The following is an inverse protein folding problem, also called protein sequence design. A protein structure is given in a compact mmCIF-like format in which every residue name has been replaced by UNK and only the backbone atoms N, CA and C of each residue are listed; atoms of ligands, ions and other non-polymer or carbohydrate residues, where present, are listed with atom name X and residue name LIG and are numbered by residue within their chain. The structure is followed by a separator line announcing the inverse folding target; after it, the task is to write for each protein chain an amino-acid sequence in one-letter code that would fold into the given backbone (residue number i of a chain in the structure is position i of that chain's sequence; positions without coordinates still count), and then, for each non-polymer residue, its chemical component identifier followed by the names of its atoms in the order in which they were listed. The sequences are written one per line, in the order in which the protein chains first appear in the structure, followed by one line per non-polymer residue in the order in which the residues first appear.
data_IF_710549407296
#
_entry.id   IF_710549407296
#
_cell.length_a   1.000
_cell.length_b   1.000
_cell.length_c   1.000
_cell.angle_alpha   90.00
_cell.angle_beta   90.00
_cell.angle_gamma   90.00
#
_symmetry.space_group_name_H-M   'P 1'
#
loop_
_entity.id
_entity.type
_entity.pdbx_description
1 polymer ?
#
# COMPACT_ATOMS: atom_id res chain seq x y z
N UNK A 1 -8.83 4.11 -19.43
CA UNK A 1 -7.65 2.82 -18.87
C UNK A 1 -7.98 2.77 -17.62
N UNK A 2 -7.18 1.77 -16.46
CA UNK A 2 -7.42 1.50 -15.42
C UNK A 2 -5.37 2.40 -14.94
N UNK A 3 -5.34 2.85 -14.10
CA UNK A 3 -3.81 3.36 -13.92
C UNK A 3 -3.52 2.45 -12.34
N UNK A 4 -2.82 1.70 -12.29
CA UNK A 4 -2.63 0.89 -11.48
C UNK A 4 -0.77 1.84 -10.89
N UNK A 5 -1.23 2.98 -10.11
CA UNK A 5 -0.25 4.26 -10.16
C UNK A 5 0.80 4.11 -8.96
N UNK A 6 0.64 2.69 -7.67
CA UNK A 6 1.48 2.80 -6.54
C UNK A 6 2.00 1.13 -6.77
N UNK A 7 1.72 0.62 -7.96
CA UNK A 7 2.41 -1.11 -7.96
C UNK A 7 4.19 -0.87 -7.27
N UNK A 8 4.78 0.39 -8.14
CA UNK A 8 6.37 0.69 -7.92
C UNK A 8 7.01 1.18 -6.52
N UNK A 9 6.06 2.57 -6.41
CA UNK A 9 6.27 2.87 -5.18
C UNK A 9 4.81 3.34 -4.56
N UNK A 10 4.91 3.38 -3.29
CA UNK A 10 3.94 3.92 -2.41
C UNK A 10 3.94 5.35 -2.56
N UNK A 11 2.81 6.23 -3.61
CA UNK A 11 2.87 7.24 -4.37
C UNK A 11 2.21 7.76 -3.05
N UNK A 12 0.94 7.34 -2.82
CA UNK A 12 0.47 8.24 -1.03
C UNK A 12 1.22 8.71 0.14
N UNK A 13 2.16 7.36 0.02
CA UNK A 13 2.29 7.75 0.88
C UNK A 13 4.12 9.31 0.91
N UNK A 14 4.34 8.88 0.01
CA UNK A 14 6.14 9.56 -0.99
C UNK A 14 6.38 10.43 -1.33
N UNK A 15 4.61 10.37 -2.63
CA UNK A 15 5.35 10.82 -3.78
C UNK A 15 3.47 11.97 -4.24
N UNK A 16 2.87 12.11 -2.92
CA UNK A 16 1.37 12.69 -3.04
C UNK A 16 1.06 14.09 -3.59
N UNK A 17 2.35 15.23 -3.51
CA UNK A 17 2.21 16.28 -4.19
C UNK A 17 2.93 16.19 -5.82
N UNK A 18 3.59 15.38 -6.26
CA UNK A 18 4.40 15.03 -7.25
C UNK A 18 3.11 14.93 -7.91
N UNK A 19 2.06 13.81 -7.54
CA UNK A 19 1.45 13.32 -8.36
C UNK A 19 0.41 14.13 -8.38
N UNK A 20 -0.41 15.03 -7.85
CA UNK A 20 -1.40 15.27 -7.84
C UNK A 20 -0.78 17.19 -8.68
N UNK A 21 0.50 16.79 -9.06
CA UNK A 21 0.76 18.10 -10.38
C UNK A 21 0.97 17.06 -11.56
N UNK A 22 1.11 15.70 -11.50
CA UNK A 22 0.60 15.29 -13.01
C UNK A 22 -1.07 15.25 -13.34
N UNK A 23 -1.53 15.45 -11.94
CA UNK A 23 -3.18 15.13 -12.28
C UNK A 23 -3.57 16.47 -12.94
N UNK A 24 -3.00 17.67 -12.21
CA UNK A 24 -2.90 18.97 -12.74
C UNK A 24 -2.54 19.04 -14.66
N UNK A 25 -1.53 18.26 -14.92
CA UNK A 25 -0.77 18.75 -16.36
C UNK A 25 -1.99 17.97 -16.97
N UNK A 26 -2.60 16.90 -16.69
CA UNK A 26 -3.06 15.90 -17.41
C UNK A 26 -2.28 14.64 -18.03
N UNK A 27 -1.22 14.30 -17.24
CA UNK A 27 -0.42 13.27 -18.45
C UNK A 27 1.14 13.12 -17.83
N UNK A 28 1.28 11.79 -17.51
CA UNK A 28 2.70 11.68 -16.92
C UNK A 28 3.56 10.50 -18.30
N UNK A 29 4.75 11.03 -18.23
CA UNK A 29 6.15 10.35 -18.75
C UNK A 29 6.23 9.29 -18.16
N UNK A 30 5.71 7.64 -18.36
CA UNK A 30 6.21 6.65 -17.27
C UNK A 30 7.48 5.95 -18.23
N UNK A 31 8.81 5.50 -17.64
CA UNK A 31 9.76 4.61 -17.99
C UNK A 31 9.71 2.97 -18.11
N UNK A 32 9.67 2.50 -18.91
CA UNK A 32 9.85 0.85 -18.92
C UNK A 32 10.85 0.37 -18.05
N UNK A 33 10.39 0.05 -17.08
CA UNK A 33 11.29 -0.34 -15.94
C UNK A 33 12.86 -1.18 -16.37
N UNK A 34 12.27 -2.45 -17.66
CA UNK A 34 13.48 -3.28 -18.20
C UNK A 34 13.91 -2.72 -19.06
N UNK A 35 13.08 -1.69 -19.97
CA UNK A 35 14.57 -0.79 -20.78
C UNK A 35 13.80 0.82 -20.66
N UNK A 36 14.57 1.58 -19.85
CA UNK A 36 14.41 3.01 -19.81
C UNK A 36 14.49 3.99 -20.83
N UNK A 37 15.38 2.87 -21.64
CA UNK A 37 15.10 4.14 -23.32
C UNK A 37 13.36 4.03 -23.38
N UNK A 38 12.59 3.52 -23.36
CA UNK A 38 11.41 3.09 -23.81
C UNK A 38 10.58 3.85 -22.40
N UNK A 39 10.24 5.03 -23.41
CA UNK A 39 9.45 6.19 -22.81
C UNK A 39 7.78 5.85 -23.15
N UNK A 40 6.46 5.96 -22.04
CA UNK A 40 5.45 6.13 -22.75
C UNK A 40 4.84 6.90 -21.79
N UNK A 41 4.42 8.04 -23.03
CA UNK A 41 3.18 8.99 -22.03
C UNK A 41 1.50 8.56 -21.47
N UNK A 42 1.17 8.47 -20.34
CA UNK A 42 0.31 8.38 -19.93
C UNK A 42 -0.85 9.75 -19.58
N UNK A 43 -1.96 9.62 -20.38
CA UNK A 43 -2.88 10.14 -20.18
C UNK A 43 -3.40 9.95 -18.74
N UNK A 44 -3.45 11.01 -17.85
CA UNK A 44 -4.32 11.53 -16.94
C UNK A 44 -5.67 12.20 -16.74
N UNK A 45 -6.06 12.54 -17.95
CA UNK A 45 -6.98 13.36 -17.96
C UNK A 45 -8.48 12.78 -17.70
N UNK A 46 -9.23 13.14 -16.85
CA UNK A 46 -10.44 12.32 -16.16
C UNK A 46 -11.33 11.51 -17.35
N UNK A 47 -11.40 11.94 -18.48
CA UNK A 47 -12.27 11.53 -19.10
C UNK A 47 -11.69 10.04 -19.90
N UNK A 48 -10.09 10.04 -20.00
CA UNK A 48 -9.60 8.94 -20.20
C UNK A 48 -9.18 7.60 -19.25
N UNK A 49 -9.31 8.07 -17.71
CA UNK A 49 -8.97 7.39 -17.15
C UNK A 49 -10.14 6.86 -16.04
N UNK A 50 -10.95 5.69 -16.33
CA UNK A 50 -12.05 5.34 -15.53
C UNK A 50 -11.76 4.89 -14.36
N UNK A 51 -10.22 4.40 -13.29
CA UNK A 51 -10.18 4.60 -12.43
C UNK A 51 -8.70 4.44 -11.80
N UNK A 52 -8.46 4.88 -10.92
CA UNK A 52 -6.62 5.49 -10.36
C UNK A 52 -7.01 4.18 -9.14
N UNK A 53 -6.24 3.06 -9.21
CA UNK A 53 -5.40 1.96 -8.09
C UNK A 53 -4.31 2.67 -7.60
N UNK A 54 -4.59 2.89 -6.00
CA UNK A 54 -3.56 3.55 -5.06
C UNK A 54 -3.19 2.24 -4.34
N UNK A 55 -1.37 1.58 -3.92
CA UNK A 55 -1.11 0.63 -3.26
C UNK A 55 -0.24 1.39 -1.56
N UNK A 56 -0.70 1.11 -0.92
CA UNK A 56 -0.36 2.55 0.66
C UNK A 56 -0.12 1.84 1.83
N UNK A 57 0.53 2.13 2.66
CA UNK A 57 0.60 1.91 3.98
C UNK A 57 0.40 3.22 4.37
N UNK A 58 0.39 4.06 4.07
CA UNK A 58 0.68 5.54 4.71
C UNK A 58 -0.50 6.43 3.49
N UNK A 59 -1.99 7.25 3.70
CA UNK A 59 -2.65 7.52 2.76
C UNK A 59 -2.19 9.35 3.34
N UNK A 60 -1.63 9.14 4.39
CA UNK A 60 -1.89 10.99 5.46
C UNK A 60 -1.55 11.87 4.33
N UNK A 61 -0.23 11.61 3.61
CA UNK A 61 -0.12 12.68 2.84
C UNK A 61 -1.27 13.06 1.26
N UNK A 62 -1.73 11.37 1.04
CA UNK A 62 -2.78 12.41 -0.17
C UNK A 62 -4.07 12.39 0.47
N UNK A 63 -4.40 12.11 1.58
CA UNK A 63 -5.60 12.35 2.58
C UNK A 63 -6.22 14.08 1.93
N UNK A 64 -5.62 15.04 2.10
CA UNK A 64 -5.88 16.45 2.01
C UNK A 64 -6.25 16.75 0.63
N UNK A 65 -5.71 15.82 -0.65
CA UNK A 65 -5.70 16.14 -2.05
C UNK A 65 -7.09 15.30 -2.29
N UNK A 66 -7.85 14.44 -1.60
CA UNK A 66 -8.29 13.51 -2.02
C UNK A 66 -9.76 14.46 -3.18
N UNK A 67 -10.22 15.53 -1.83
CA UNK A 67 -11.14 16.61 -2.37
C UNK A 67 -10.89 17.06 -3.71
N UNK A 68 -10.00 17.15 -4.24
CA UNK A 68 -9.12 18.25 -5.63
C UNK A 68 -9.91 16.64 -6.57
N UNK A 69 -9.29 15.39 -6.24
CA UNK A 69 -9.81 14.31 -7.01
C UNK A 69 -11.02 14.04 -7.19
N UNK A 70 -12.19 14.20 -6.42
CA UNK A 70 -13.37 14.47 -6.13
C UNK A 70 -13.86 15.07 -7.39
N UNK A 71 -13.61 16.46 -7.28
CA UNK A 71 -13.92 17.79 -7.96
C UNK A 71 -13.37 17.70 -9.50
N UNK A 72 -12.60 17.57 -9.38
CA UNK A 72 -12.14 16.89 -10.92
C UNK A 72 -12.50 15.86 -11.77
N UNK A 73 -13.34 14.87 -10.91
CA UNK A 73 -14.27 13.76 -11.43
C UNK A 73 -13.37 12.50 -11.42
N UNK A 74 -12.44 12.43 -11.11
CA UNK A 74 -11.21 11.22 -10.57
C UNK A 74 -12.31 9.85 -9.69
N UNK A 75 -12.19 8.73 -10.02
CA UNK A 75 -12.33 7.85 -9.81
C UNK A 75 -11.41 7.09 -9.06
N UNK A 76 -11.34 6.33 -8.13
CA UNK A 76 -10.44 5.85 -7.46
C UNK A 76 -10.02 5.10 -5.97
N UNK A 77 -9.59 3.60 -6.12
CA UNK A 77 -9.03 2.73 -5.25
C UNK A 77 -8.18 2.70 -4.48
N UNK A 78 -8.41 1.90 -3.51
CA UNK A 78 -6.83 1.75 -2.13
C UNK A 78 -6.92 0.47 -1.78
N UNK A 79 -5.39 -0.06 -2.10
CA UNK A 79 -5.23 -1.22 -1.58
C UNK A 79 -4.28 -1.07 -0.50
N UNK A 80 -4.87 -0.87 1.14
CA UNK A 80 -4.54 -0.38 2.05
C UNK A 80 -3.67 -1.53 3.04
N UNK A 81 -2.32 -1.38 2.80
CA UNK A 81 -1.76 -2.69 3.69
C UNK A 81 -1.30 -2.07 5.18
N UNK A 82 -1.79 -2.93 5.66
CA UNK A 82 -1.66 -2.88 7.87
C UNK A 82 -1.23 -4.76 8.40
N UNK A 83 -0.14 -4.40 8.72
CA UNK A 83 0.48 -6.11 8.99
C UNK A 83 0.44 -6.31 10.56
N UNK A 84 1.15 -4.80 11.23
CA UNK A 84 1.09 -4.83 12.39
C UNK A 84 2.27 -5.51 13.08
N UNK A 85 2.89 -5.57 12.09
CA UNK A 85 4.22 -6.23 12.43
C UNK A 85 5.52 -5.36 13.42
N UNK A 86 5.30 -4.25 12.87
CA UNK A 86 6.44 -3.47 13.52
C UNK A 86 7.74 -2.74 12.75
N UNK A 87 8.11 -2.36 13.41
CA UNK A 87 9.78 -2.56 13.25
C UNK A 87 10.48 -3.87 13.96
N UNK A 88 11.44 -4.21 13.59
CA UNK A 88 12.33 -3.93 12.20
C UNK A 88 11.65 -4.22 10.85
N UNK A 89 10.80 -5.05 10.58
CA UNK A 89 10.32 -5.49 9.16
C UNK A 89 9.67 -4.59 8.65
N UNK A 90 8.78 -3.43 9.19
CA UNK A 90 7.71 -2.32 8.65
C UNK A 90 8.35 -0.92 9.06
N UNK A 91 9.87 -0.94 8.78
CA UNK A 91 10.30 0.53 9.53
C UNK A 91 10.00 1.53 8.36
N UNK A 92 9.81 1.51 7.38
CA UNK A 92 9.05 2.90 7.05
C UNK A 92 7.83 3.03 6.94
N UNK A 93 6.83 2.21 7.46
CA UNK A 93 5.10 2.10 8.05
C UNK A 93 5.33 3.09 9.41
N UNK A 94 4.03 3.98 8.74
CA UNK A 94 3.58 4.74 10.11
C UNK A 94 3.28 3.60 11.16
N UNK A 95 3.46 3.94 12.74
CA UNK A 95 2.99 3.09 13.66
C UNK A 95 1.47 2.38 13.48
N UNK A 96 1.02 1.39 13.69
CA UNK A 96 -0.20 0.83 13.22
C UNK A 96 -1.38 1.23 13.92
N UNK A 97 -1.19 2.28 15.14
CA UNK A 97 -2.76 2.99 15.52
C UNK A 97 -3.01 3.83 14.71
N UNK A 98 -1.88 4.51 14.30
CA UNK A 98 -1.98 5.56 12.95
C UNK A 98 -2.56 5.07 11.78
N UNK A 99 -2.03 3.76 11.64
CA UNK A 99 -2.56 3.23 10.28
C UNK A 99 -4.10 2.92 10.30
N UNK A 100 -4.20 2.64 11.29
CA UNK A 100 -5.68 2.34 11.83
C UNK A 100 -6.61 3.70 12.13
N UNK A 101 -6.23 4.56 12.37
CA UNK A 101 -7.14 5.77 12.24
C UNK A 101 -7.15 6.54 10.40
N UNK A 102 -5.79 6.57 9.83
CA UNK A 102 -5.61 6.82 8.60
C UNK A 102 -6.74 6.25 7.63
N UNK A 103 -7.34 4.74 8.04
CA UNK A 103 -7.98 3.73 6.96
C UNK A 103 -9.10 4.32 7.62
N UNK A 104 -9.76 4.40 8.59
CA UNK A 104 -11.14 4.60 8.94
C UNK A 104 -11.37 5.62 8.65
N UNK A 105 -10.79 6.91 8.61
CA UNK A 105 -10.75 8.59 8.06
C UNK A 105 -10.62 8.65 6.44
N UNK A 106 -9.87 7.12 5.63
CA UNK A 106 -10.40 7.32 4.40
C UNK A 106 -11.46 6.46 3.47
N UNK A 107 -12.14 5.43 4.60
CA UNK A 107 -12.91 5.01 4.55
C UNK A 107 -14.27 5.42 4.89
N UNK A 108 -14.34 6.18 5.55
CA UNK A 108 -15.43 7.23 5.91
C UNK A 108 -15.70 8.25 4.86
N UNK A 109 -13.90 9.00 4.64
CA UNK A 109 -14.21 10.04 3.31
C UNK A 109 -14.56 9.23 1.67
N UNK A 110 -14.79 7.90 1.37
CA UNK A 110 -14.46 7.62 -0.01
C UNK A 110 -15.68 6.36 0.38
N UNK A 111 -16.26 5.47 1.35
CA UNK A 111 -16.84 4.35 0.96
C UNK A 111 -16.04 3.47 1.59
N UNK A 112 -16.53 2.17 2.49
CA UNK A 112 -15.93 1.17 2.85
C UNK A 112 -15.76 -0.12 1.09
N UNK A 113 -16.47 0.42 -0.37
CA UNK A 113 -16.33 -0.30 -1.10
C UNK A 113 -15.06 -0.30 -1.92
N UNK A 114 -14.62 1.16 -1.61
CA UNK A 114 -13.35 1.65 -2.16
C UNK A 114 -12.08 1.79 -1.81
N UNK A 115 -12.20 1.23 -0.53
CA UNK A 115 -11.06 0.87 0.38
C UNK A 115 -11.17 -1.04 0.41
N UNK A 116 -9.32 -1.72 0.14
CA UNK A 116 -9.83 -2.66 0.28
C UNK A 116 -8.31 -3.09 1.34
N UNK A 117 -8.40 -3.44 2.91
CA UNK A 117 -7.93 -3.71 3.80
C UNK A 117 -6.57 -5.45 3.02
N UNK A 118 -5.46 -5.11 3.27
CA UNK A 118 -4.12 -5.59 2.62
C UNK A 118 -3.65 -6.12 3.92
N UNK A 119 -3.59 -7.66 4.91
CA UNK A 119 -2.89 -8.03 5.21
C UNK A 119 -2.01 -8.77 4.58
N UNK A 120 -1.25 -8.36 3.88
CA UNK A 120 -0.13 -8.97 2.63
C UNK A 120 1.13 -8.61 2.89
N UNK A 121 2.69 -9.08 2.82
CA UNK A 121 2.20 -10.33 3.43
C UNK A 121 2.06 -11.33 4.64
N UNK A 122 1.69 -11.84 4.97
CA UNK A 122 1.58 -13.20 5.73
C UNK A 122 2.99 -13.91 5.87
N UNK A 123 3.78 -13.27 7.20
CA UNK A 123 5.04 -14.13 7.22
C UNK A 123 5.23 -15.11 8.56
N UNK A 124 6.42 -16.15 8.67
CA UNK A 124 6.19 -16.61 9.78
C UNK A 124 7.51 -16.46 10.34
N UNK A 125 7.70 -16.13 11.67
CA UNK A 125 8.95 -15.89 12.64
C UNK A 125 9.27 -16.95 13.29
N UNK A 126 9.69 -18.24 13.48
CA UNK A 126 10.08 -18.93 14.28
C UNK A 126 10.06 -19.30 15.96
N UNK A 127 10.23 -17.86 16.03
CA UNK A 127 10.81 -17.36 17.21
C UNK A 127 9.39 -16.74 18.02
N UNK A 128 8.42 -16.70 17.13
CA UNK A 128 7.00 -16.24 17.83
C UNK A 128 6.01 -16.85 17.61
N UNK A 129 6.03 -17.99 16.62
CA UNK A 129 4.90 -18.72 16.24
C UNK A 129 4.04 -18.21 15.48
N UNK A 130 3.36 -18.74 14.98
CA UNK A 130 2.11 -18.67 14.02
C UNK A 130 0.78 -17.56 15.00
N UNK A 131 0.54 -18.15 16.48
CA UNK A 131 -0.35 -17.46 16.97
C UNK A 131 -0.01 -15.76 17.56
N UNK A 132 1.35 -15.69 17.34
CA UNK A 132 1.62 -13.91 17.06
C UNK A 132 1.05 -13.41 15.58
N UNK A 133 1.42 -14.18 14.54
CA UNK A 133 0.80 -13.50 13.16
C UNK A 133 -0.96 -13.44 13.59
N UNK A 134 -1.23 -14.65 14.13
CA UNK A 134 -3.09 -14.05 14.08
C UNK A 134 -3.15 -13.22 15.56
N UNK A 135 -2.73 -13.03 16.37
CA UNK A 135 -2.66 -11.85 17.31
C UNK A 135 -2.76 -10.51 16.47
N UNK A 136 -2.02 -10.25 15.28
CA UNK A 136 -1.63 -9.35 14.90
C UNK A 136 -2.88 -9.00 14.00
N UNK A 137 -3.30 -10.08 13.50
CA UNK A 137 -4.48 -10.44 12.37
C UNK A 137 -5.60 -9.95 13.47
N UNK A 138 -6.13 -10.78 14.19
CA UNK A 138 -6.99 -9.77 15.04
C UNK A 138 -7.30 -8.37 15.93
N UNK A 139 -6.00 -7.94 15.63
CA UNK A 139 -6.31 -6.87 16.45
C UNK A 139 -6.47 -5.77 15.84
N UNK A 140 -6.10 -5.92 14.19
CA UNK A 140 -6.45 -4.87 13.30
C UNK A 140 -7.91 -5.23 12.44
N UNK A 141 -8.57 -6.35 12.17
CA UNK A 141 -9.62 -6.61 11.56
C UNK A 141 -10.88 -6.31 12.55
N UNK A 142 -10.81 -6.46 14.00
CA UNK A 142 -11.68 -5.57 14.87
C UNK A 142 -11.39 -4.01 14.74
N UNK A 143 -10.87 -3.14 14.13
CA UNK A 143 -10.96 -2.20 13.77
C UNK A 143 -11.19 -1.80 12.57
N UNK A 144 -10.71 -2.35 11.73
CA UNK A 144 -10.62 -1.67 10.28
C UNK A 144 -12.21 -2.70 9.29
N UNK A 145 -12.45 -3.98 9.92
CA UNK A 145 -13.93 -4.74 9.50
C UNK A 145 -14.83 -3.90 9.05
N UNK A 146 -15.39 -2.58 10.06
CA UNK A 146 -16.59 -1.85 9.86
C UNK A 146 -16.24 -0.65 8.56
N UNK A 147 -15.11 -0.96 8.09
CA UNK A 147 -14.45 0.00 6.80
C UNK A 147 -14.35 -0.65 6.00
N UNK A 148 -14.44 -1.91 5.74
CA UNK A 148 -14.23 -2.15 4.52
C UNK A 148 -14.99 -3.82 4.20
N UNK A 149 -15.53 -4.07 2.85
CA UNK A 149 -15.72 -5.25 2.62
C UNK A 149 -15.26 -6.09 1.94
N UNK A 150 -13.77 -6.00 1.67
CA UNK A 150 -12.65 -7.08 1.58
C UNK A 150 -11.58 -7.11 1.90
N UNK A 151 -10.84 -7.99 2.24
CA UNK A 151 -9.65 -8.53 3.03
C UNK A 151 -8.77 -9.15 1.78
N UNK A 152 -7.93 -9.00 1.27
CA UNK A 152 -6.60 -9.93 0.69
C UNK A 152 -5.46 -9.84 1.51
N UNK A 153 -5.32 -11.22 1.50
CA UNK A 153 -3.66 -11.76 2.13
C UNK A 153 -2.96 -13.22 1.08
N UNK A 154 -1.79 -12.92 1.98
CA UNK A 154 -1.18 -13.83 0.66
C UNK A 154 0.37 -14.43 1.74
N UNK A 155 0.86 -14.95 1.61
CA UNK A 155 2.04 -15.51 2.39
C UNK A 155 3.10 -14.85 1.27
N UNK A 156 4.55 -14.83 1.92
CA UNK A 156 5.57 -13.96 2.01
C UNK A 156 6.46 -14.67 0.54
N UNK A 157 6.26 -13.79 -0.57
CA UNK A 157 7.56 -14.78 -1.62
C UNK A 157 8.70 -14.56 -1.23
N UNK A 158 9.63 -15.40 -1.22
CA UNK A 158 11.08 -15.31 -1.09
C UNK A 158 11.65 -15.00 -2.39
N UNK A 159 11.30 -13.68 -3.02
CA UNK A 159 12.66 -13.20 -4.48
C UNK A 159 13.60 -12.87 -3.99
N UNK A 160 14.36 -13.22 -4.99
CA UNK A 160 16.31 -12.58 -4.16
C UNK A 160 16.08 -11.40 -3.75
N UNK A 161 15.99 -10.24 -4.06
CA UNK A 161 16.05 -8.99 -3.84
C UNK A 161 15.08 -9.10 -2.26
N UNK A 162 14.03 -10.15 -1.51
CA UNK A 162 13.43 -10.16 -0.49
C UNK A 162 14.63 -10.74 0.49
N UNK A 163 14.82 -12.12 -0.03
CA UNK A 163 16.07 -13.09 0.27
C UNK A 163 16.78 -11.97 1.38
N UNK A 164 18.08 -11.41 -0.21
CA UNK A 164 19.09 -10.37 0.06
C UNK A 164 18.72 -9.76 1.92
N UNK A 165 17.82 -8.90 1.52
CA UNK A 165 17.27 -7.85 2.70
C UNK A 165 16.37 -8.54 4.27
N UNK A 166 16.11 -9.50 4.35
CA UNK A 166 15.33 -10.30 5.23
C UNK A 166 17.11 -11.18 6.14
N UNK A 167 17.89 -11.24 5.42
CA UNK A 167 19.04 -11.84 5.34
C UNK A 167 20.17 -10.36 6.19
N UNK A 168 20.11 -9.59 5.49
CA UNK A 168 20.92 -7.97 6.01
C UNK A 168 20.11 -7.79 7.31
N UNK A 169 18.44 -7.74 7.91
CA UNK A 169 18.11 -7.78 8.44
C UNK A 169 17.84 -8.09 9.83
N UNK A 170 18.30 -9.65 9.64
CA UNK A 170 18.43 -10.75 10.08
C UNK A 170 19.98 -10.88 11.22
N UNK A 171 21.02 -10.56 10.18
CA UNK A 171 21.96 -10.13 10.92
C UNK A 171 22.41 -8.72 12.05
N UNK A 172 21.13 -7.67 11.82
CA UNK A 172 21.29 -7.10 12.39
C UNK A 172 20.49 -6.62 13.46
N UNK A 173 19.12 -7.56 13.51
CA UNK A 173 18.32 -8.07 14.43
C UNK A 173 18.26 -9.16 15.12
N UNK A 174 18.60 -10.35 14.50
CA UNK A 174 18.62 -11.72 15.20
C UNK A 174 17.57 -12.10 14.58
N UNK A 175 16.38 -11.53 13.63
CA UNK A 175 15.08 -11.84 13.21
C UNK A 175 15.26 -12.14 12.23
N UNK A 176 15.00 -13.86 12.47
CA UNK A 176 14.48 -15.01 11.22
C UNK A 176 13.17 -14.93 10.44
N UNK A 177 12.67 -14.79 9.61
CA UNK A 177 11.65 -15.19 8.86
C UNK A 177 12.05 -15.75 7.61
N UNK A 178 10.97 -17.06 7.78
CA UNK A 178 11.25 -18.37 7.37
C UNK A 178 10.02 -18.40 5.79
N UNK A 179 10.69 -19.55 4.82
CA UNK A 179 9.82 -19.67 4.11
C UNK A 179 8.87 -21.01 4.79
N UNK A 180 7.66 -21.14 4.68
CA UNK A 180 6.71 -21.99 4.30
C UNK A 180 6.87 -23.33 3.33
N UNK A 181 7.05 -23.28 2.52
CA UNK A 181 7.22 -24.06 1.50
C UNK A 181 9.31 -24.73 0.82
#
# INVERSE_FOLDING_TARGET
MIISASRRTDIPAFYSSWFMERIREGWVEVKNPFNPSQKKLVSLRPKEVEVIVFWTRNVSPLLPYLKELDERGYYYAFLYTITGYGPPLEKKSPPVEKALDDFRRLSEKIGPKRVTWRFDPIIYLPGKGKEWTLECFEKIIRVVAPNTDRVVVSFLDFYEKVKRRLQKMGKETGLKVIDLY
#
